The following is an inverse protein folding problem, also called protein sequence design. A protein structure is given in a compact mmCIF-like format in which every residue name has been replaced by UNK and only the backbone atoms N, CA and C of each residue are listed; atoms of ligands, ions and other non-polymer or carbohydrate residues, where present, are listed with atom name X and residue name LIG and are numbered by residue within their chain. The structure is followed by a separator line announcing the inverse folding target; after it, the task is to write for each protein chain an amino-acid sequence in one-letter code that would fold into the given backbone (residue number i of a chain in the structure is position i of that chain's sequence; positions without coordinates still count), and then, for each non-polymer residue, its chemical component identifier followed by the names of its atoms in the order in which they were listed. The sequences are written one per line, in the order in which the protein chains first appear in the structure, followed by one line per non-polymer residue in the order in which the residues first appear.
data_IF_565153524020
#
_entry.id   IF_565153524020
#
_cell.length_a   1.000
_cell.length_b   1.000
_cell.length_c   1.000
_cell.angle_alpha   90.00
_cell.angle_beta   90.00
_cell.angle_gamma   90.00
#
_symmetry.space_group_name_H-M   'P 1'
#
loop_
_entity.id
_entity.type
_entity.pdbx_description
1 polymer ?
#
# COMPACT_ATOMS: atom_id res chain seq x y z
N UNK A 1 -27.62 1.81 -6.73
CA UNK A 1 -26.85 0.89 -7.66
C UNK A 1 -24.76 1.29 -8.26
N UNK A 2 -24.70 0.84 -8.07
CA UNK A 2 -22.96 1.56 -7.68
C UNK A 2 -22.68 1.21 -9.39
N UNK A 3 -22.73 2.83 -10.58
CA UNK A 3 -22.10 2.51 -11.79
C UNK A 3 -21.04 2.37 -12.32
N UNK A 4 -19.98 2.42 -11.28
CA UNK A 4 -18.43 1.80 -11.59
C UNK A 4 -18.96 0.22 -11.64
N UNK A 5 -19.38 -0.11 -10.85
CA UNK A 5 -19.29 -2.11 -10.85
C UNK A 5 -20.45 -2.63 -11.90
N UNK A 6 -21.44 -2.02 -12.06
CA UNK A 6 -22.36 -2.10 -12.99
C UNK A 6 -22.41 -1.93 -14.48
N UNK A 7 -21.20 -0.79 -14.89
CA UNK A 7 -21.06 -0.25 -16.01
C UNK A 7 -20.08 -0.18 -16.16
N UNK A 8 -19.23 0.20 -15.69
CA UNK A 8 -17.51 0.66 -15.99
C UNK A 8 -16.66 -0.22 -15.84
N UNK A 9 -16.49 -1.15 -14.89
CA UNK A 9 -16.17 -2.28 -14.47
C UNK A 9 -16.53 -3.45 -15.21
N UNK A 10 -17.41 -3.75 -15.54
CA UNK A 10 -18.25 -4.66 -16.49
C UNK A 10 -17.90 -4.47 -18.15
N UNK A 11 -18.06 -2.98 -18.39
CA UNK A 11 -17.35 -2.73 -19.73
C UNK A 11 -15.99 -2.92 -20.12
N UNK A 12 -15.47 -2.31 -19.12
CA UNK A 12 -13.51 -2.20 -18.85
C UNK A 12 -12.90 -3.72 -18.95
N UNK A 13 -13.57 -4.30 -18.11
CA UNK A 13 -12.91 -5.61 -17.37
C UNK A 13 -13.36 -6.94 -18.42
N UNK A 14 -14.49 -6.69 -18.65
CA UNK A 14 -15.17 -8.20 -20.09
C UNK A 14 -15.18 -7.85 -21.09
N UNK A 15 -15.58 -6.69 -21.73
CA UNK A 15 -15.87 -6.30 -23.04
C UNK A 15 -14.88 -5.81 -23.76
N UNK A 16 -14.07 -4.92 -23.36
CA UNK A 16 -13.23 -3.97 -23.91
C UNK A 16 -11.16 -4.78 -23.59
N UNK A 17 -11.40 -6.14 -22.52
CA UNK A 17 -10.44 -6.06 -22.18
C UNK A 17 -9.25 -5.71 -22.43
N UNK A 18 -8.88 -4.57 -21.65
CA UNK A 18 -8.34 -3.38 -21.98
C UNK A 18 -7.21 -4.02 -21.17
N UNK A 19 -5.91 -3.58 -21.59
CA UNK A 19 -4.53 -4.44 -20.89
C UNK A 19 -3.98 -3.55 -19.50
N UNK A 20 -4.44 -3.96 -18.47
CA UNK A 20 -4.42 -3.59 -17.19
C UNK A 20 -3.43 -2.66 -16.94
N UNK A 21 -1.83 -2.58 -17.34
CA UNK A 21 -0.83 -1.66 -17.35
C UNK A 21 -1.29 -0.53 -18.26
N UNK A 22 -1.71 -0.71 -19.16
CA UNK A 22 -1.90 0.88 -20.32
C UNK A 22 -3.32 1.58 -19.52
N UNK A 23 -4.32 0.89 -19.13
CA UNK A 23 -5.27 1.14 -18.29
C UNK A 23 -4.96 2.36 -17.20
N UNK A 24 -4.02 1.60 -16.39
CA UNK A 24 -3.61 2.11 -14.86
C UNK A 24 -2.50 3.36 -15.27
N UNK A 25 -2.13 3.78 -16.22
CA UNK A 25 -1.33 4.76 -16.91
C UNK A 25 -2.05 5.96 -16.97
N UNK A 26 -2.69 5.21 -17.80
CA UNK A 26 -4.19 6.45 -18.29
C UNK A 26 -4.87 7.17 -17.20
N UNK A 27 -4.92 6.25 -16.51
CA UNK A 27 -5.89 6.22 -14.69
C UNK A 27 -5.23 7.69 -14.09
N UNK A 28 -3.86 6.91 -14.05
CA UNK A 28 -2.19 7.95 -13.47
C UNK A 28 -2.20 9.35 -14.00
N UNK A 29 -2.47 9.19 -14.97
CA UNK A 29 -2.11 10.47 -16.21
C UNK A 29 -3.12 11.22 -15.63
N UNK A 30 -4.54 10.77 -15.94
CA UNK A 30 -5.65 11.82 -15.71
C UNK A 30 -5.98 12.08 -14.19
N UNK A 31 -5.35 11.57 -13.24
CA UNK A 31 -5.35 11.89 -11.47
C UNK A 31 -3.88 12.72 -11.62
N UNK A 32 -2.38 12.63 -12.47
CA UNK A 32 -2.16 14.03 -12.43
C UNK A 32 -2.36 15.05 -13.28
N UNK A 33 -3.00 15.03 -14.09
CA UNK A 33 -3.61 16.48 -14.59
C UNK A 33 -4.96 16.77 -13.56
N UNK A 34 -5.84 16.47 -12.80
CA UNK A 34 -6.69 16.81 -12.30
C UNK A 34 -6.26 17.06 -10.60
N UNK A 35 -4.73 16.80 -10.52
CA UNK A 35 -3.80 16.87 -9.42
C UNK A 35 -2.91 18.62 -9.62
N UNK A 36 -2.94 18.54 -11.18
CA UNK A 36 -2.36 19.98 -11.44
C UNK A 36 -3.21 20.82 -11.39
N UNK A 37 -4.27 20.65 -11.73
CA UNK A 37 -5.78 21.69 -11.84
C UNK A 37 -6.20 21.70 -10.54
N UNK A 38 -5.91 21.45 -9.60
CA UNK A 38 -6.32 21.99 -8.24
C UNK A 38 -5.44 22.88 -7.28
N UNK A 39 -4.31 23.17 -8.00
CA UNK A 39 -3.36 24.17 -7.93
C UNK A 39 -3.85 25.72 -8.08
N UNK A 40 -5.33 25.53 -9.00
CA UNK A 40 -6.00 26.65 -9.67
C UNK A 40 -7.55 26.96 -9.16
N UNK A 41 -7.55 28.12 -8.44
CA UNK A 41 -9.13 28.53 -7.65
C UNK A 41 -10.43 28.55 -8.68
N UNK A 42 -9.87 28.26 -10.03
CA UNK A 42 -11.31 27.84 -11.39
C UNK A 42 -11.53 26.79 -11.03
N UNK A 43 -10.90 25.21 -10.61
CA UNK A 43 -10.89 24.47 -10.43
C UNK A 43 -11.62 23.75 -9.21
N UNK A 44 -11.43 24.60 -8.47
CA UNK A 44 -11.90 23.80 -6.92
C UNK A 44 -13.32 23.42 -6.51
N UNK A 45 -14.25 23.82 -7.49
CA UNK A 45 -15.24 23.21 -7.23
C UNK A 45 -15.36 21.64 -7.79
N UNK A 46 -14.36 21.24 -8.69
CA UNK A 46 -14.21 19.83 -9.20
C UNK A 46 -13.98 18.57 -8.04
N UNK A 47 -12.91 19.91 -6.76
CA UNK A 47 -11.93 19.18 -5.96
C UNK A 47 -13.61 18.60 -4.69
N UNK A 48 -14.18 19.98 -4.58
CA UNK A 48 -15.14 19.59 -4.05
C UNK A 48 -16.52 18.73 -4.34
N UNK A 49 -16.89 18.83 -5.36
CA UNK A 49 -17.53 17.97 -5.76
C UNK A 49 -17.01 16.63 -5.15
N UNK A 50 -15.57 15.94 -5.62
CA UNK A 50 -15.33 15.11 -5.67
C UNK A 50 -15.07 14.52 -3.73
N UNK A 51 -14.59 15.27 -3.28
CA UNK A 51 -14.57 14.97 -1.48
C UNK A 51 -16.24 15.28 -1.16
N UNK A 52 -17.19 15.40 -1.46
CA UNK A 52 -18.80 16.02 -1.04
C UNK A 52 -19.67 14.19 -1.34
N UNK A 53 -19.10 13.49 -2.81
CA UNK A 53 -19.46 12.15 -3.04
C UNK A 53 -18.45 11.18 -2.45
N UNK A 54 -17.34 11.14 -2.70
CA UNK A 54 -16.13 10.19 -2.28
C UNK A 54 -15.44 9.99 -0.79
N UNK A 55 -15.77 11.15 -0.05
CA UNK A 55 -15.09 11.70 1.09
C UNK A 55 -16.61 11.16 2.05
N UNK A 56 -15.67 10.70 3.40
CA UNK A 56 -16.65 10.14 5.03
C UNK A 56 -15.27 11.31 5.76
N UNK A 57 -16.09 11.81 6.39
CA UNK A 57 -15.24 12.54 7.51
C UNK A 57 -15.90 12.52 8.85
N UNK A 58 -15.66 11.09 9.95
CA UNK A 58 -16.06 11.22 11.05
C UNK A 58 -15.16 11.10 12.11
N UNK A 59 -14.97 11.74 13.02
CA UNK A 59 -13.84 11.71 14.20
C UNK A 59 -14.09 10.67 14.90
N UNK A 60 -14.93 9.25 15.26
CA UNK A 60 -14.89 8.47 15.31
C UNK A 60 -13.87 6.99 14.68
N UNK A 61 -13.36 7.92 13.02
CA UNK A 61 -12.68 7.24 12.53
C UNK A 61 -11.05 7.50 12.72
N UNK A 62 -10.93 8.56 13.24
CA UNK A 62 -9.78 9.46 13.49
C UNK A 62 -9.01 8.88 14.61
N UNK A 63 -7.56 8.92 13.93
CA UNK A 63 -6.48 8.26 14.62
C UNK A 63 -5.17 9.24 14.55
N UNK A 64 -4.58 9.37 16.08
CA UNK A 64 -3.24 9.62 16.49
C UNK A 64 -2.31 8.79 16.38
N UNK A 65 -1.16 8.12 15.65
CA UNK A 65 -0.49 7.14 15.35
C UNK A 65 0.87 7.65 15.59
N UNK A 66 1.57 7.35 16.43
CA UNK A 66 3.11 8.23 16.31
C UNK A 66 3.32 9.72 15.57
N UNK A 67 2.44 10.31 16.73
CA UNK A 67 2.25 12.00 16.50
C UNK A 67 1.65 11.84 14.87
N UNK A 68 1.58 11.47 14.53
CA UNK A 68 1.03 11.78 12.97
C UNK A 68 -0.67 11.51 13.13
N UNK A 69 -1.65 12.48 12.16
CA UNK A 69 -2.76 12.33 12.33
C UNK A 69 -3.65 11.70 11.23
N UNK A 70 -4.47 10.79 11.68
CA UNK A 70 -5.32 10.25 10.41
C UNK A 70 -6.68 10.47 10.73
N UNK A 71 -6.80 11.04 9.23
CA UNK A 71 -8.59 11.23 9.47
C UNK A 71 -9.39 9.88 9.06
N UNK A 72 -9.21 8.93 8.92
CA UNK A 72 -9.50 7.58 8.91
C UNK A 72 -8.59 6.22 8.94
N UNK A 73 -8.74 5.08 8.88
CA UNK A 73 -8.29 3.87 8.92
C UNK A 73 -7.70 3.36 7.50
N UNK A 74 -8.41 3.62 6.72
CA UNK A 74 -7.85 3.50 5.21
C UNK A 74 -7.39 4.12 4.09
N UNK A 75 -5.93 3.36 3.93
CA UNK A 75 -5.26 3.74 3.08
C UNK A 75 -4.87 3.05 1.83
N UNK A 76 -4.35 4.33 0.44
CA UNK A 76 -3.80 3.31 -0.93
C UNK A 76 -2.36 2.73 -0.06
N UNK A 77 -2.68 1.75 -1.04
CA UNK A 77 -1.38 0.84 -0.63
C UNK A 77 -0.71 0.96 -1.83
N UNK A 78 0.94 1.37 -1.45
CA UNK A 78 2.16 1.06 -2.35
C UNK A 78 2.11 0.25 -3.46
N UNK A 79 2.86 1.01 -4.81
CA UNK A 79 2.39 0.08 -6.04
C UNK A 79 1.61 0.64 -6.73
N UNK A 80 0.40 1.36 -6.14
CA UNK A 80 -0.50 2.27 -7.20
C UNK A 80 0.23 3.38 -7.53
N UNK A 81 0.49 4.47 -7.19
CA UNK A 81 1.53 5.72 -7.13
C UNK A 81 2.90 6.06 -7.11
N UNK A 82 3.19 4.98 -7.80
CA UNK A 82 5.10 4.95 -7.70
C UNK A 82 5.66 5.53 -7.79
N UNK A 83 5.33 6.86 -8.51
CA UNK A 83 6.44 8.00 -8.59
C UNK A 83 5.93 9.41 -7.94
N UNK A 84 4.75 9.21 -7.20
CA UNK A 84 4.58 10.14 -6.38
C UNK A 84 3.28 11.38 -7.55
N UNK A 85 3.09 10.46 -8.65
CA UNK A 85 2.68 11.60 -9.60
C UNK A 85 1.30 12.12 -9.72
N UNK A 86 0.58 11.73 -8.60
CA UNK A 86 -1.06 12.19 -8.35
C UNK A 86 -0.60 12.45 -6.71
N UNK A 87 0.70 12.13 -5.72
CA UNK A 87 0.48 12.59 -4.80
C UNK A 87 -0.52 13.50 -3.63
N UNK A 88 -1.25 13.97 -3.87
CA UNK A 88 -1.47 15.25 -3.48
C UNK A 88 -3.27 15.78 -4.11
N UNK A 89 -3.93 13.98 -4.46
CA UNK A 89 -5.63 14.03 -4.34
C UNK A 89 -5.53 13.15 -4.18
N UNK A 90 -5.36 11.77 -3.50
CA UNK A 90 -5.52 10.70 -2.89
C UNK A 90 -6.46 10.85 -1.46
N UNK A 91 -6.57 12.04 -0.79
CA UNK A 91 -7.46 12.84 0.08
C UNK A 91 -8.99 12.73 -0.48
N UNK A 92 -9.07 13.53 -1.68
CA UNK A 92 -10.27 13.44 -2.58
C UNK A 92 -11.02 12.46 -2.68
N UNK A 93 -10.33 11.12 -2.85
CA UNK A 93 -10.88 9.68 -3.13
C UNK A 93 -11.27 9.19 -1.44
N UNK A 94 -11.05 10.09 -0.57
CA UNK A 94 -11.49 9.76 0.71
C UNK A 94 -10.34 8.48 1.62
N UNK A 95 -9.47 8.32 1.28
CA UNK A 95 -8.11 8.05 2.20
C UNK A 95 -8.27 8.73 3.00
N UNK A 96 -7.53 8.16 4.53
CA UNK A 96 -7.05 8.43 5.33
C UNK A 96 -5.22 9.05 5.43
N UNK A 97 -4.85 8.43 4.72
CA UNK A 97 -3.32 7.94 4.12
C UNK A 97 -3.24 7.44 2.70
N UNK A 98 -1.60 7.60 2.15
CA UNK A 98 -1.39 7.34 1.02
C UNK A 98 0.24 6.82 1.22
N UNK A 99 0.48 5.68 0.80
CA UNK A 99 1.72 4.98 0.72
C UNK A 99 2.54 4.73 -1.02
N UNK A 100 2.86 5.91 -1.07
CA UNK A 100 3.48 6.09 -2.71
C UNK A 100 4.80 5.15 -2.77
N UNK A 101 5.47 5.00 -4.10
CA UNK A 101 6.41 4.12 -4.51
C UNK A 101 5.72 2.49 -5.26
N UNK A 102 6.38 1.30 -5.33
CA UNK A 102 7.80 1.58 -4.39
C UNK A 102 9.22 2.64 -5.36
N UNK A 103 9.64 2.95 -4.79
CA UNK A 103 10.40 3.91 -5.29
C UNK A 103 12.13 3.23 -5.28
N UNK A 104 13.07 3.03 -6.33
CA UNK A 104 14.31 2.73 -5.81
C UNK A 104 15.28 3.50 -5.91
N UNK A 105 16.38 3.92 -5.56
CA UNK A 105 17.41 4.98 -5.60
C UNK A 105 17.52 4.71 -7.46
N UNK A 106 18.30 4.42 -7.95
CA UNK A 106 18.09 3.97 -9.43
C UNK A 106 16.68 3.76 -10.31
N UNK A 107 16.60 4.84 -11.32
CA UNK A 107 15.38 4.73 -11.93
C UNK A 107 15.48 3.20 -12.95
N UNK A 108 14.21 2.49 -12.99
CA UNK A 108 14.33 0.86 -13.30
C UNK A 108 12.75 0.73 -14.11
N UNK A 109 13.09 0.13 -15.56
CA UNK A 109 11.76 -0.47 -16.13
C UNK A 109 10.96 -1.41 -15.68
N UNK A 110 11.77 -2.38 -14.99
CA UNK A 110 11.36 -3.21 -14.21
C UNK A 110 11.61 -4.29 -15.21
N UNK A 111 10.16 -5.61 -14.89
CA UNK A 111 10.33 -6.54 -16.06
C UNK A 111 9.91 -6.53 -17.38
N UNK A 112 10.67 -7.04 -18.14
CA UNK A 112 9.28 -7.24 -19.64
C UNK A 112 7.83 -7.46 -19.29
N UNK A 113 6.93 -6.26 -20.37
CA UNK A 113 5.63 -6.90 -20.25
C UNK A 113 5.35 -8.36 -21.23
N UNK A 114 4.33 -8.70 -21.03
CA UNK A 114 3.24 -8.76 -20.30
C UNK A 114 3.61 -8.89 -18.82
N UNK A 115 3.44 -8.36 -17.40
CA UNK A 115 3.68 -8.51 -16.55
C UNK A 115 2.24 -7.91 -15.41
N UNK A 116 1.13 -7.75 -15.71
CA UNK A 116 0.39 -7.34 -14.67
C UNK A 116 -1.09 -8.24 -15.59
N UNK A 117 -1.42 -9.26 -14.90
CA UNK A 117 -2.46 -9.91 -15.21
C UNK A 117 -3.92 -9.79 -14.10
N UNK A 118 -5.35 -9.36 -14.36
CA UNK A 118 -6.44 -9.75 -13.79
C UNK A 118 -6.61 -10.98 -13.54
N UNK A 119 -7.37 -11.50 -12.70
CA UNK A 119 -8.22 -12.77 -12.59
C UNK A 119 -9.44 -12.66 -11.45
N UNK A 120 -10.39 -12.22 -12.79
CA UNK A 120 -11.44 -11.78 -11.83
C UNK A 120 -11.97 -13.15 -11.41
N UNK A 121 -12.24 -14.22 -11.63
CA UNK A 121 -13.18 -15.61 -10.93
C UNK A 121 -12.40 -15.33 -9.50
N UNK A 122 -10.84 -14.71 -9.03
CA UNK A 122 -10.53 -14.65 -8.03
C UNK A 122 -10.31 -13.26 -7.49
N UNK A 123 -11.12 -12.37 -8.10
CA UNK A 123 -10.80 -11.19 -7.53
C UNK A 123 -9.51 -10.55 -6.90
N UNK A 124 -8.59 -11.32 -8.13
CA UNK A 124 -6.84 -10.95 -7.65
C UNK A 124 -6.67 -10.38 -8.79
N UNK A 125 -4.97 -9.99 -8.67
CA UNK A 125 -4.00 -9.31 -9.72
C UNK A 125 -2.63 -10.76 -9.63
N UNK A 126 -2.13 -11.41 -10.60
CA UNK A 126 -1.03 -11.11 -10.91
C UNK A 126 -0.21 -10.50 -11.22
N UNK A 127 1.02 -9.80 -10.98
CA UNK A 127 2.29 -9.39 -11.52
C UNK A 127 3.53 -9.80 -10.96
N UNK A 128 4.21 -9.05 -12.05
CA UNK A 128 5.66 -9.48 -11.89
C UNK A 128 6.36 -8.10 -12.26
N UNK A 129 5.81 -6.36 -11.78
CA UNK A 129 6.17 -5.12 -11.89
C UNK A 129 7.86 -5.55 -12.49
N UNK A 130 8.55 -5.67 -11.04
CA UNK A 130 9.69 -5.71 -10.74
C UNK A 130 10.55 -4.18 -10.78
N UNK A 131 9.37 -3.60 -9.80
CA UNK A 131 9.72 -1.86 -8.76
C UNK A 131 10.01 -0.90 -10.35
N UNK A 132 9.07 -1.06 -11.19
CA UNK A 132 9.07 -0.08 -12.59
C UNK A 132 8.94 1.10 -11.90
N UNK A 133 9.97 2.27 -11.74
CA UNK A 133 9.96 3.67 -11.02
C UNK A 133 10.83 4.37 -11.95
N UNK A 134 10.54 6.15 -11.63
CA UNK A 134 11.72 6.86 -12.60
C UNK A 134 12.90 7.57 -11.72
N UNK A 135 13.11 6.58 -10.22
CA UNK A 135 14.38 6.89 -9.39
C UNK A 135 13.69 7.91 -8.00
N UNK A 136 14.57 7.71 -7.36
CA UNK A 136 14.08 8.39 -6.14
C UNK A 136 14.17 10.24 -6.25
N UNK A 137 15.60 10.68 -7.18
CA UNK A 137 15.51 11.85 -7.21
C UNK A 137 14.60 12.35 -8.34
N UNK A 138 13.85 11.81 -9.24
CA UNK A 138 12.43 12.44 -9.76
C UNK A 138 10.99 12.60 -8.93
N UNK A 139 11.27 10.97 -7.77
CA UNK A 139 10.36 11.66 -7.18
C UNK A 139 10.14 12.42 -6.13
N UNK A 140 11.79 12.86 -5.58
CA UNK A 140 11.83 13.91 -4.83
C UNK A 140 11.73 15.82 -5.53
N UNK A 141 12.07 15.46 -6.65
CA UNK A 141 11.73 16.41 -7.62
C UNK A 141 10.13 16.45 -7.59
N UNK A 142 9.25 15.75 -8.06
CA UNK A 142 7.77 16.07 -7.83
C UNK A 142 7.19 16.12 -7.01
N UNK A 143 7.54 15.49 -5.54
CA UNK A 143 7.27 15.71 -4.17
C UNK A 143 7.85 17.25 -3.79
N UNK A 144 8.68 17.77 -4.32
CA UNK A 144 8.94 19.15 -4.15
C UNK A 144 8.43 20.59 -4.80
N UNK A 145 7.91 20.09 -5.94
CA UNK A 145 6.84 20.33 -6.61
C UNK A 145 5.43 20.71 -6.15
N UNK A 146 5.24 19.58 -5.56
CA UNK A 146 3.73 19.44 -4.70
C UNK A 146 3.85 20.15 -3.63
N UNK A 147 5.41 20.69 -3.15
CA UNK A 147 5.44 21.01 -1.82
C UNK A 147 5.45 22.85 -2.06
N UNK A 148 5.98 22.73 -3.08
CA UNK A 148 6.00 24.38 -3.40
C UNK A 148 4.58 24.92 -3.79
N UNK A 149 3.92 24.05 -4.77
CA UNK A 149 2.85 25.13 -5.56
C UNK A 149 1.45 24.39 -4.67
N UNK A 150 1.54 23.57 -3.55
CA UNK A 150 0.11 23.59 -3.31
C UNK A 150 0.45 24.65 -1.83
N UNK A 151 -0.38 25.59 -2.02
CA UNK A 151 -0.56 26.34 -0.52
C UNK A 151 -0.91 25.93 0.59
N UNK A 152 -1.17 24.41 0.46
CA UNK A 152 -1.44 23.66 1.83
C UNK A 152 -0.88 22.14 1.51
N UNK A 153 -0.08 21.85 2.77
CA UNK A 153 0.34 20.86 2.69
C UNK A 153 -0.86 19.44 2.81
N UNK A 154 -0.62 18.06 1.77
CA UNK A 154 -1.31 17.76 1.47
C UNK A 154 -1.64 17.00 3.25
N UNK A 155 -2.99 16.78 3.27
CA UNK A 155 -4.07 16.92 3.94
C UNK A 155 -4.17 15.17 5.28
N UNK A 156 -3.41 15.02 4.69
CA UNK A 156 -3.27 13.10 4.57
C UNK A 156 -1.75 12.72 4.91
N UNK A 157 -1.57 11.95 5.69
CA UNK A 157 -0.30 11.10 6.07
C UNK A 157 0.18 10.77 4.86
N UNK A 158 1.60 10.59 4.04
CA UNK A 158 2.17 10.63 2.76
C UNK A 158 3.21 9.38 3.14
N UNK A 159 3.55 7.99 2.92
CA UNK A 159 4.45 7.12 3.47
C UNK A 159 4.78 6.99 1.82
N UNK A 160 6.19 6.99 2.22
CA UNK A 160 7.11 6.13 0.97
C UNK A 160 8.02 5.07 1.09
N UNK A 161 7.58 3.97 0.30
CA UNK A 161 8.13 2.47 0.02
C UNK A 161 8.99 2.73 -0.34
N UNK A 162 10.34 2.37 0.54
CA UNK A 162 11.72 1.76 -0.46
C UNK A 162 11.98 0.49 -1.14
N UNK A 163 12.47 0.41 -2.02
CA UNK A 163 12.71 -0.77 -2.39
C UNK A 163 14.40 -0.53 -3.41
N UNK A 164 14.87 -2.28 -2.89
CA UNK A 164 16.42 -1.97 -3.68
C UNK A 164 16.02 -1.79 -5.40
N UNK A 165 17.41 -1.29 -5.85
CA UNK A 165 17.61 -0.91 -7.36
C UNK A 165 17.66 -2.20 -7.68
N UNK A 166 17.17 -2.85 -8.78
CA UNK A 166 17.24 -4.31 -9.47
C UNK A 166 19.17 -4.38 -10.26
N UNK A 167 19.71 -3.37 -10.09
CA UNK A 167 21.68 -3.14 -10.70
C UNK A 167 22.10 -2.86 -9.89
N UNK A 168 21.56 -2.51 -8.29
CA UNK A 168 22.55 -3.12 -7.03
C UNK A 168 22.61 -4.19 -6.61
N UNK A 169 23.95 -5.06 -6.06
CA UNK A 169 24.04 -6.14 -5.74
C UNK A 169 23.57 -6.17 -4.57
N UNK A 170 22.94 -7.33 -3.95
CA UNK A 170 22.46 -7.62 -2.24
C UNK A 170 23.24 -7.29 -1.51
N UNK A 171 24.85 -7.52 -1.16
CA UNK A 171 25.53 -7.11 -0.51
C UNK A 171 25.77 -5.63 -0.34
N UNK A 172 25.47 -4.80 -1.18
CA UNK A 172 24.97 -2.92 -1.32
C UNK A 172 23.71 -2.77 -0.68
N UNK A 173 23.11 -3.78 -0.58
CA UNK A 173 21.57 -3.35 -0.23
C UNK A 173 20.72 -2.01 0.06
N UNK A 174 21.97 -2.19 1.78
CA UNK A 174 21.89 -1.40 2.47
C UNK A 174 22.07 0.27 2.50
N UNK A 175 23.13 0.28 1.49
CA UNK A 175 23.82 1.45 0.84
C UNK A 175 22.24 2.05 0.12
N UNK A 176 22.05 1.36 -1.25
CA UNK A 176 21.04 1.56 -1.97
C UNK A 176 19.83 2.39 -0.95
N UNK A 177 19.34 1.46 0.00
CA UNK A 177 17.60 1.73 0.70
C UNK A 177 18.03 3.13 1.58
N UNK A 178 19.22 3.39 2.06
CA UNK A 178 19.93 4.46 2.65
C UNK A 178 20.00 5.90 1.36
N UNK A 179 20.47 6.08 0.76
CA UNK A 179 20.44 6.89 -0.57
C UNK A 179 19.22 6.83 -1.12
N UNK A 180 18.49 6.44 -1.24
CA UNK A 180 16.73 6.50 -1.55
C UNK A 180 16.06 7.29 0.12
N UNK A 181 16.58 7.12 0.72
CA UNK A 181 16.15 7.74 2.31
C UNK A 181 16.67 9.31 2.32
N UNK A 182 17.98 9.36 1.79
CA UNK A 182 18.52 10.51 2.35
C UNK A 182 18.03 11.67 0.95
N UNK A 183 17.68 11.18 0.17
CA UNK A 183 16.83 12.11 -1.04
C UNK A 183 15.30 12.57 -0.55
N UNK A 184 14.59 11.61 0.17
CA UNK A 184 13.14 11.36 0.54
C UNK A 184 12.67 11.94 1.57
N UNK A 185 14.05 11.47 2.83
CA UNK A 185 13.07 11.72 4.16
C UNK A 185 12.47 13.09 4.65
N UNK A 186 12.96 14.51 3.92
CA UNK A 186 12.26 15.27 4.16
C UNK A 186 10.97 15.57 3.03
N UNK A 187 10.33 14.71 2.55
CA UNK A 187 8.89 14.76 1.57
C UNK A 187 8.44 13.87 1.81
N UNK A 188 8.29 12.57 2.75
CA UNK A 188 7.57 11.97 3.64
C UNK A 188 7.33 12.38 4.83
N UNK A 189 6.11 11.66 5.82
CA UNK A 189 5.80 11.90 6.90
C UNK A 189 5.89 10.19 7.74
N UNK A 190 6.18 8.94 6.44
CA UNK A 190 6.71 8.27 7.21
C UNK A 190 7.31 7.29 5.92
N UNK A 191 8.32 6.08 6.22
CA UNK A 191 9.44 5.34 5.68
C UNK A 191 8.75 3.83 5.37
N UNK A 192 8.71 3.22 4.21
CA UNK A 192 8.62 1.64 4.45
C UNK A 192 9.75 1.04 3.75
N UNK A 193 10.77 -0.01 4.08
CA UNK A 193 11.06 -0.85 3.91
C UNK A 193 10.88 -2.29 3.10
N UNK A 194 10.75 -2.06 2.12
CA UNK A 194 10.05 -2.99 1.58
C UNK A 194 11.12 -4.57 0.85
N UNK A 195 11.27 -5.30 1.60
CA UNK A 195 12.05 -6.56 1.97
C UNK A 195 11.49 -7.51 0.92
N UNK A 196 9.90 -7.38 0.63
CA UNK A 196 9.37 -8.75 0.70
C UNK A 196 8.52 -8.74 -0.84
N UNK A 197 8.99 -8.40 -1.95
CA UNK A 197 8.81 -8.43 -3.79
C UNK A 197 9.14 -9.58 -3.87
N UNK A 198 8.48 -10.53 -4.36
CA UNK A 198 8.61 -11.41 -5.45
C UNK A 198 9.09 -11.25 -6.66
N UNK A 199 9.35 -10.03 -6.90
CA UNK A 199 9.26 -9.77 -8.33
C UNK A 199 10.91 -8.74 -8.55
N UNK A 200 11.87 -9.00 -7.68
CA UNK A 200 12.62 -8.82 -7.59
C UNK A 200 14.28 -10.00 -7.31
N UNK A 201 14.76 -10.36 -8.03
CA UNK A 201 15.89 -11.10 -7.86
C UNK A 201 16.77 -11.32 -6.81
N UNK A 202 16.37 -11.87 -5.67
CA UNK A 202 17.08 -12.32 -4.21
C UNK A 202 16.76 -11.32 -3.19
N UNK A 203 15.33 -10.48 -3.79
CA UNK A 203 14.74 -9.23 -2.50
C UNK A 203 14.57 -10.01 -1.20
N UNK A 204 13.92 -11.20 -1.70
CA UNK A 204 13.17 -11.54 -0.68
C UNK A 204 14.19 -12.55 0.50
N UNK A 205 15.50 -12.76 0.69
CA UNK A 205 16.55 -13.16 1.20
C UNK A 205 16.64 -11.64 1.80
N UNK A 206 16.31 -10.46 1.57
CA UNK A 206 16.74 -9.27 2.92
C UNK A 206 16.03 -9.44 3.92
N UNK A 207 15.00 -9.95 4.12
CA UNK A 207 14.43 -10.41 5.31
C UNK A 207 14.74 -11.56 6.21
N UNK A 208 15.89 -11.91 5.80
CA UNK A 208 16.84 -12.60 6.84
C UNK A 208 17.40 -12.19 7.55
N UNK A 209 17.49 -11.94 8.98
CA UNK A 209 17.80 -11.68 10.00
C UNK A 209 18.94 -10.74 9.82
N UNK A 210 20.27 -11.03 9.18
CA UNK A 210 21.48 -10.26 9.13
C UNK A 210 21.46 -9.61 8.43
N UNK A 211 20.76 -9.23 6.91
CA UNK A 211 20.27 -9.17 5.52
C UNK A 211 19.63 -7.65 6.07
N UNK A 212 18.88 -7.98 6.94
CA UNK A 212 17.82 -6.85 7.14
C UNK A 212 18.32 -5.89 8.37
N UNK A 213 19.05 -6.70 9.84
CA UNK A 213 19.40 -5.55 10.56
C UNK A 213 20.44 -4.80 9.97
N UNK A 214 21.48 -5.07 8.92
CA UNK A 214 22.03 -3.85 7.79
C UNK A 214 21.32 -2.79 7.63
N UNK A 215 20.29 -3.23 6.77
CA UNK A 215 19.31 -2.11 6.30
C UNK A 215 18.84 -1.37 7.46
N UNK A 216 18.56 -1.67 8.41
CA UNK A 216 17.94 -0.87 9.46
C UNK A 216 18.46 0.01 10.24
N UNK A 217 19.76 -0.88 10.66
CA UNK A 217 20.79 0.24 11.72
C UNK A 217 21.78 1.28 10.46
N UNK A 218 21.63 1.05 9.55
CA UNK A 218 22.16 2.16 8.43
C UNK A 218 21.14 3.30 8.05
N UNK A 219 19.71 3.00 8.24
CA UNK A 219 18.69 3.99 7.68
C UNK A 219 18.37 4.96 9.35
N UNK A 220 18.45 3.79 10.76
CA UNK A 220 18.33 4.68 11.72
C UNK A 220 19.48 5.07 12.28
N UNK A 221 20.78 4.80 11.70
CA UNK A 221 22.12 6.01 12.23
C UNK A 221 21.78 7.75 11.34
N UNK A 222 21.38 7.65 10.28
CA UNK A 222 20.74 9.07 9.35
C UNK A 222 18.98 9.11 9.33
N UNK A 223 18.27 8.57 10.44
CA UNK A 223 17.39 9.30 10.69
C UNK A 223 17.29 10.07 11.94
N UNK A 224 17.69 11.26 11.46
CA UNK A 224 18.20 12.27 12.90
C UNK A 224 16.54 13.11 12.77
N UNK A 225 16.04 13.21 12.00
CA UNK A 225 14.63 13.48 12.04
C UNK A 225 13.82 12.59 12.62
N UNK A 226 13.78 11.75 13.22
CA UNK A 226 13.31 10.43 13.96
C UNK A 226 11.78 10.41 13.17
N UNK A 227 12.05 10.22 11.70
CA UNK A 227 11.11 9.62 10.93
C UNK A 227 10.31 8.06 11.23
N UNK A 228 8.96 7.72 11.30
CA UNK A 228 8.99 6.72 11.69
C UNK A 228 9.13 5.72 10.60
N UNK A 229 9.86 4.56 10.66
CA UNK A 229 10.33 3.69 9.75
C UNK A 229 9.52 2.63 9.92
N UNK A 230 8.90 1.53 8.81
CA UNK A 230 8.54 0.60 9.01
C UNK A 230 8.75 -0.45 7.98
N UNK A 231 8.97 -1.97 8.54
CA UNK A 231 9.10 -2.94 7.73
C UNK A 231 7.99 -3.82 6.62
N UNK A 232 7.67 -3.88 5.75
CA UNK A 232 6.65 -4.45 4.81
C UNK A 232 7.09 -5.74 4.24
N UNK A 233 6.16 -6.95 5.33
CA UNK A 233 6.85 -8.31 5.05
C UNK A 233 5.99 -9.05 4.38
N UNK A 234 6.34 -10.55 3.59
CA UNK A 234 5.98 -11.52 2.87
C UNK A 234 4.95 -11.98 3.47
N UNK A 235 3.95 -12.77 2.68
CA UNK A 235 2.34 -13.63 3.33
C UNK A 235 3.21 -14.83 3.65
N UNK A 236 4.19 -15.05 2.82
CA UNK A 236 4.94 -16.65 2.45
C UNK A 236 6.17 -16.90 3.42
N UNK A 237 6.22 -16.02 4.55
CA UNK A 237 7.15 -16.08 5.51
C UNK A 237 6.40 -17.21 7.12
N UNK A 238 7.85 -17.82 7.25
CA UNK A 238 7.42 -18.94 8.29
C UNK A 238 7.05 -18.25 9.45
N UNK A 239 6.62 -18.61 10.79
CA UNK A 239 6.44 -17.74 11.94
C UNK A 239 7.64 -17.36 12.88
N UNK A 240 8.88 -18.33 12.68
CA UNK A 240 9.74 -18.20 13.24
C UNK A 240 10.75 -16.81 12.48
N UNK A 241 10.69 -16.82 11.23
CA UNK A 241 10.97 -15.65 10.31
C UNK A 241 10.39 -14.65 10.61
N UNK A 242 9.22 -14.26 10.79
CA UNK A 242 8.26 -13.52 11.33
C UNK A 242 8.46 -12.96 13.16
N UNK A 243 9.10 -13.70 14.00
CA UNK A 243 9.21 -13.53 15.38
C UNK A 243 10.84 -13.13 15.06
N UNK A 244 11.63 -13.25 14.35
CA UNK A 244 12.87 -12.89 14.29
C UNK A 244 12.78 -10.95 13.84
N UNK A 245 11.61 -10.88 12.61
CA UNK A 245 11.81 -9.66 12.36
C UNK A 245 10.81 -8.67 13.21
N UNK A 246 9.71 -9.11 13.85
CA UNK A 246 9.58 -8.60 15.36
C UNK A 246 10.82 -8.15 16.43
N UNK A 247 11.86 -9.39 16.88
CA UNK A 247 12.98 -8.75 17.36
C UNK A 247 13.67 -7.60 16.92
N UNK A 248 13.99 -7.89 15.31
CA UNK A 248 14.67 -6.70 14.79
C UNK A 248 13.97 -5.49 15.05
N UNK A 249 12.42 -5.32 14.53
CA UNK A 249 11.88 -4.34 14.39
C UNK A 249 11.82 -3.60 16.15
N UNK A 250 11.91 -4.48 17.36
CA UNK A 250 12.09 -3.44 18.53
C UNK A 250 13.79 -3.20 18.96
N UNK A 251 14.93 -4.23 18.47
CA UNK A 251 15.99 -3.65 18.55
C UNK A 251 16.65 -2.26 17.74
N UNK A 252 15.94 -1.71 16.49
CA UNK A 252 16.55 -1.03 15.83
C UNK A 252 15.57 -0.04 15.73
N UNK A 253 14.08 -0.07 16.78
CA UNK A 253 13.06 0.92 17.45
C UNK A 253 12.24 1.26 15.83
N UNK A 254 11.71 0.36 14.86
CA UNK A 254 11.09 0.61 13.69
C UNK A 254 9.72 0.70 14.17
N UNK A 255 9.07 1.59 13.88
CA UNK A 255 7.67 1.83 14.32
C UNK A 255 6.52 0.83 14.26
N UNK A 256 7.01 0.08 13.22
CA UNK A 256 5.93 -1.02 13.03
C UNK A 256 6.58 -1.92 12.12
N UNK A 257 4.54 -2.74 11.61
CA UNK A 257 5.08 -3.58 10.45
C UNK A 257 3.99 -3.48 9.37
N UNK A 258 4.20 -3.39 8.26
CA UNK A 258 3.28 -3.85 7.14
C UNK A 258 3.20 -5.18 6.75
N UNK A 259 2.02 -5.82 7.03
CA UNK A 259 1.49 -7.40 6.75
C UNK A 259 0.08 -7.30 6.13
N UNK A 260 0.37 -7.16 4.44
CA UNK A 260 1.55 -8.32 4.39
C UNK A 260 1.83 -7.61 2.43
N UNK A 261 2.86 -7.91 1.92
CA UNK A 261 2.98 -7.70 0.30
C UNK A 261 1.54 -9.10 -0.90
N UNK A 262 2.38 -9.29 -1.47
CA UNK A 262 1.79 -10.28 -2.13
C UNK A 262 2.45 -11.77 -2.13
N UNK A 263 1.18 -12.57 -2.44
CA UNK A 263 1.90 -14.28 -2.02
C UNK A 263 2.17 -15.19 -3.53
N UNK A 264 3.27 -15.64 -3.31
CA UNK A 264 3.64 -16.94 -4.68
C UNK A 264 2.43 -18.37 -4.47
N UNK A 265 1.74 -18.19 -3.49
CA UNK A 265 0.66 -19.25 -3.47
C UNK A 265 -0.12 -19.23 -4.13
N UNK A 266 -0.66 -20.05 -5.06
CA UNK A 266 -1.58 -20.10 -6.12
C UNK A 266 -2.52 -20.97 -5.62
N UNK A 267 -2.90 -21.64 -4.44
CA UNK A 267 -3.53 -22.50 -3.91
C UNK A 267 -4.98 -21.54 -4.00
N UNK A 268 -5.91 -22.73 -4.22
CA UNK A 268 -7.11 -22.21 -4.24
C UNK A 268 -8.01 -21.23 -5.40
N UNK A 269 -6.98 -20.85 -6.32
CA UNK A 269 -7.52 -20.04 -7.47
C UNK A 269 -8.32 -20.85 -8.85
N UNK A 270 -9.29 -20.17 -9.19
CA UNK A 270 -9.92 -20.56 -9.86
C UNK A 270 -9.96 -20.10 -11.44
N UNK A 271 -9.25 -19.45 -11.49
CA UNK A 271 -8.29 -19.37 -13.05
C UNK A 271 -7.69 -20.47 -12.91
N UNK A 272 -7.68 -20.89 -14.63
CA UNK A 272 -7.37 -22.17 -14.96
C UNK A 272 -5.86 -21.26 -15.92
N UNK A 273 -6.63 -20.17 -16.91
CA UNK A 273 -5.96 -19.86 -18.15
C UNK A 273 -5.72 -18.80 -17.74
N UNK A 274 -4.52 -18.20 -17.82
CA UNK A 274 -4.63 -16.58 -18.10
C UNK A 274 -4.72 -16.13 -19.65
N UNK A 275 -5.46 -15.77 -20.30
CA UNK A 275 -5.88 -15.53 -21.88
C UNK A 275 -4.67 -14.86 -22.37
N UNK A 276 -3.41 -13.79 -21.86
CA UNK A 276 -3.00 -13.11 -22.41
C UNK A 276 -1.39 -13.94 -22.69
N UNK A 277 -1.31 -15.18 -22.15
CA UNK A 277 0.11 -15.90 -22.14
C UNK A 277 -0.43 -17.29 -22.55
N UNK A 278 -1.70 -17.73 -22.31
CA UNK A 278 -2.29 -19.11 -22.65
C UNK A 278 -1.72 -19.84 -21.56
N UNK A 279 -1.23 -19.70 -20.18
CA UNK A 279 -0.58 -20.39 -19.20
C UNK A 279 -1.80 -20.76 -18.18
N UNK A 280 -1.48 -21.48 -17.29
CA UNK A 280 -2.17 -21.78 -15.99
C UNK A 280 -1.36 -20.05 -14.92
N UNK A 281 -1.91 -19.58 -14.15
CA UNK A 281 -1.38 -19.22 -12.64
C UNK A 281 -0.19 -19.66 -12.26
N UNK A 282 0.12 -20.98 -12.47
CA UNK A 282 0.72 -21.89 -11.70
C UNK A 282 1.98 -21.66 -12.55
N UNK A 283 1.91 -21.38 -13.80
CA UNK A 283 3.30 -21.41 -14.76
C UNK A 283 3.76 -20.26 -15.03
N UNK A 284 2.79 -19.27 -14.16
CA UNK A 284 3.09 -17.66 -14.27
C UNK A 284 4.20 -17.25 -13.29
N UNK A 285 4.92 -17.01 -13.68
CA UNK A 285 6.00 -16.06 -12.33
C UNK A 285 5.09 -14.39 -11.70
N UNK A 286 5.22 -14.00 -10.59
CA UNK A 286 5.10 -13.49 -9.95
C UNK A 286 4.55 -13.13 -8.71
N UNK A 287 3.65 -12.37 -7.92
CA UNK A 287 3.20 -12.15 -6.90
C UNK A 287 1.41 -12.53 -6.80
N UNK A 288 0.80 -13.28 -6.30
CA UNK A 288 -0.93 -12.23 -5.95
C UNK A 288 -1.30 -11.84 -5.32
N UNK A 289 -2.04 -11.10 -5.54
CA UNK A 289 -2.90 -9.66 -4.72
C UNK A 289 -4.14 -9.61 -4.59
N UNK A 290 -5.03 -8.89 -3.69
CA UNK A 290 -6.46 -9.08 -3.87
C UNK A 290 -6.79 -10.24 -2.46
N UNK A 291 -8.10 -10.91 -2.99
CA UNK A 291 -8.73 -12.01 -2.28
C UNK A 291 -8.20 -13.36 -1.42
N UNK A 292 -7.16 -13.51 -2.60
CA UNK A 292 -6.46 -15.00 -2.41
C UNK A 292 -5.62 -14.56 -0.97
N UNK A 293 -5.25 -13.32 -0.83
CA UNK A 293 -4.10 -13.50 0.25
C UNK A 293 -4.49 -12.85 1.83
N UNK A 294 -6.30 -12.75 1.94
CA UNK A 294 -6.98 -12.31 2.92
C UNK A 294 -6.29 -12.65 3.93
N UNK A 295 -6.92 -13.73 3.96
CA UNK A 295 -7.03 -14.57 5.44
C UNK A 295 -5.28 -14.89 6.01
N UNK A 296 -4.81 -15.22 5.28
CA UNK A 296 -3.13 -15.54 5.46
C UNK A 296 -2.74 -13.85 6.05
N UNK A 297 -2.96 -12.52 5.44
CA UNK A 297 -2.66 -11.01 5.92
C UNK A 297 -3.20 -11.43 7.59
N UNK A 298 -4.20 -11.73 7.72
CA UNK A 298 -5.25 -11.52 8.75
C UNK A 298 -4.31 -12.39 10.11
N UNK A 299 -3.84 -13.50 9.58
CA UNK A 299 -3.61 -14.18 10.25
C UNK A 299 -2.26 -13.94 10.84
N UNK A 300 -1.21 -13.44 9.97
CA UNK A 300 -0.30 -12.38 10.84
C UNK A 300 0.07 -11.52 11.15
N UNK A 301 -1.34 -10.56 10.86
CA UNK A 301 -1.82 -9.44 11.54
C UNK A 301 -2.01 -9.63 13.11
N UNK A 302 -2.84 -11.09 13.53
CA UNK A 302 -3.63 -11.18 14.77
C UNK A 302 -1.47 -11.83 15.40
N UNK A 303 -1.25 -12.80 14.12
CA UNK A 303 0.73 -13.16 15.54
C UNK A 303 1.35 -12.57 15.92
N UNK A 304 1.50 -10.87 14.95
CA UNK A 304 2.14 -9.92 15.36
C UNK A 304 1.66 -9.08 16.72
N UNK A 305 0.52 -8.65 16.39
CA UNK A 305 -0.39 -8.28 17.64
C UNK A 305 -0.21 -8.80 19.08
N UNK A 306 -0.15 -10.22 19.29
CA UNK A 306 -0.21 -10.88 19.76
C UNK A 306 1.53 -11.25 20.68
N UNK A 307 2.69 -11.15 19.74
CA UNK A 307 3.53 -11.46 20.11
C UNK A 307 3.98 -10.24 20.94
N UNK A 308 3.42 -9.11 20.17
CA UNK A 308 4.06 -7.66 20.80
C UNK A 308 2.88 -7.30 21.66
N UNK A 309 2.34 -7.83 22.33
CA UNK A 309 1.38 -7.44 23.30
C UNK A 309 0.10 -6.06 22.85
N UNK A 310 0.08 -6.10 21.43
CA UNK A 310 -0.35 -4.75 20.83
C UNK A 310 0.30 -3.63 20.74
N UNK A 311 1.98 -3.69 21.09
CA UNK A 311 2.52 -2.32 21.74
C UNK A 311 3.04 -1.91 20.09
N UNK A 312 3.38 -2.50 18.91
CA UNK A 312 3.68 -2.35 17.82
C UNK A 312 2.47 -2.07 16.52
N UNK A 313 2.59 -0.94 16.45
CA UNK A 313 1.79 -0.52 14.95
C UNK A 313 1.78 -1.36 13.95
N UNK A 314 0.57 -2.29 13.39
CA UNK A 314 0.53 -2.53 12.29
C UNK A 314 -0.63 -2.24 11.18
N UNK A 315 0.27 -2.30 10.01
CA UNK A 315 -0.32 -1.20 9.03
C UNK A 315 -1.08 -3.00 8.26
N UNK A 316 -2.29 -2.88 7.80
CA UNK A 316 -3.12 -4.52 7.28
C UNK A 316 -3.04 -4.46 6.06
N UNK A 317 -2.48 -4.98 5.25
CA UNK A 317 -2.61 -5.11 3.99
C UNK A 317 -2.73 -6.50 3.08
N UNK A 318 -4.21 -6.72 2.45
CA UNK A 318 -4.16 -7.91 1.61
C UNK A 318 -6.08 -8.13 1.61
N UNK A 319 -6.10 -7.83 0.80
CA UNK A 319 -7.86 -8.76 0.27
C UNK A 319 -9.18 -7.95 1.04
N UNK A 320 -8.55 -6.35 1.30
CA UNK A 320 -9.72 -5.71 1.75
C UNK A 320 -10.41 -5.12 0.05
N UNK A 321 -11.84 -5.35 0.35
CA UNK A 321 -12.87 -4.99 -0.41
C UNK A 321 -13.97 -4.54 -0.20
N UNK A 322 -14.12 -4.64 1.50
CA UNK A 322 -15.57 -4.69 2.14
C UNK A 322 -14.93 -4.02 3.16
N UNK A 323 -16.13 -3.56 3.96
CA UNK A 323 -16.01 -2.91 5.05
C UNK A 323 -15.69 -4.51 6.17
N UNK A 324 -16.18 -5.36 6.10
CA UNK A 324 -15.84 -6.38 6.98
C UNK A 324 -14.67 -7.29 6.87
N UNK A 325 -13.77 -6.80 5.28
CA UNK A 325 -12.31 -7.44 5.43
C UNK A 325 -11.32 -6.20 6.44
N UNK A 326 -12.07 -4.47 6.11
CA UNK A 326 -11.01 -4.13 6.96
C UNK A 326 -11.39 -4.06 8.55
N UNK A 327 -12.97 -4.52 8.90
CA UNK A 327 -13.08 -4.94 10.31
C UNK A 327 -12.45 -5.68 10.99
N UNK A 328 -12.12 -6.98 10.09
CA UNK A 328 -11.36 -8.51 10.72
C UNK A 328 -9.90 -7.99 10.46
N UNK A 329 -9.44 -6.90 10.02
CA UNK A 329 -7.58 -6.77 10.07
C UNK A 329 -7.68 -5.42 11.44
N UNK A 330 -8.97 -5.02 11.59
CA UNK A 330 -8.83 -3.49 12.39
C UNK A 330 -8.48 -4.80 14.06
N UNK A 331 -9.36 -5.60 14.37
CA UNK A 331 -10.11 -6.17 15.45
C UNK A 331 -9.30 -7.42 15.58
N UNK A 332 -8.03 -8.06 14.38
CA UNK A 332 -7.17 -9.00 14.99
C UNK A 332 -5.89 -7.93 15.18
N UNK A 333 -5.91 -6.39 14.89
CA UNK A 333 -4.71 -5.76 16.21
C UNK A 333 -4.44 -4.80 14.50
N UNK A 334 -4.60 -4.90 13.27
CA UNK A 334 -3.88 -3.54 12.40
C UNK A 334 -4.63 -2.28 12.88
N UNK A 335 -3.97 -1.19 13.69
CA UNK A 335 -4.27 0.25 13.86
C UNK A 335 -4.56 0.84 12.47
N UNK A 336 -3.75 0.59 11.59
CA UNK A 336 -4.53 1.51 10.24
C UNK A 336 -4.59 -0.17 9.12
N UNK A 337 -5.01 -0.02 7.89
CA UNK A 337 -5.38 -0.72 6.79
C UNK A 337 -5.26 -0.01 5.41
N UNK A 338 -4.78 -0.84 4.22
CA UNK A 338 -4.12 -0.40 3.16
C UNK A 338 -5.31 -1.36 2.19
N UNK A 339 -5.80 -0.74 1.23
CA UNK A 339 -6.09 -1.43 -0.24
C UNK A 339 -5.17 -1.24 -1.40
N UNK A 340 -5.48 -1.88 -2.40
CA UNK A 340 -4.62 -2.09 -4.13
C UNK A 340 -5.76 -2.12 -4.56
N UNK A 341 -6.02 -3.96 -4.92
CA UNK A 341 -6.41 -4.63 -5.89
C UNK A 341 -8.44 -4.68 -5.47
N UNK A 342 -8.84 -4.49 -4.76
CA UNK A 342 -9.81 -3.82 -4.15
C UNK A 342 -10.26 -2.93 -4.26
N UNK A 343 -9.56 -1.73 -4.95
CA UNK A 343 -9.69 -0.41 -5.11
C UNK A 343 -10.32 -0.80 -6.85
N UNK A 344 -9.15 -1.20 -7.33
CA UNK A 344 -9.43 -1.87 -8.98
C UNK A 344 -10.63 -1.71 -9.18
N UNK A 345 -10.97 -2.94 -8.03
CA UNK A 345 -12.67 -3.63 -8.45
C UNK A 345 -13.60 -2.92 -8.08
N UNK A 346 -13.87 -2.30 -7.13
CA UNK A 346 -15.03 -1.77 -6.56
C UNK A 346 -14.71 -0.55 -6.64
N UNK A 347 -14.05 0.39 -7.61
CA UNK A 347 -13.71 1.83 -7.70
C UNK A 347 -13.89 2.79 -6.81
N UNK A 348 -13.93 3.97 -7.19
CA UNK A 348 -14.10 5.26 -6.24
C UNK A 348 -14.63 5.43 -5.16
N UNK A 349 -16.19 5.11 -5.34
CA UNK A 349 -17.02 4.71 -4.55
C UNK A 349 -16.47 3.62 -2.77
N UNK A 350 -15.59 2.90 -3.34
CA UNK A 350 -15.33 2.06 -2.21
C UNK A 350 -15.06 2.10 -0.92
N UNK A 351 -13.95 3.43 -0.80
CA UNK A 351 -13.50 4.10 0.20
C UNK A 351 -14.62 4.73 1.11
N UNK A 352 -15.22 5.00 0.61
CA UNK A 352 -16.56 5.99 1.93
C UNK A 352 -17.27 4.57 2.23
N UNK A 353 -17.96 3.65 0.78
CA UNK A 353 -18.20 2.36 1.77
C UNK A 353 -17.71 2.09 2.71
N UNK A 354 -16.62 1.25 2.75
CA UNK A 354 -15.96 0.67 3.65
C UNK A 354 -15.95 1.09 5.08
N UNK A 355 -16.12 3.22 5.10
CA UNK A 355 -16.03 3.54 6.06
C UNK A 355 -17.07 4.20 7.00
N UNK A 356 -18.27 3.80 6.26
CA UNK A 356 -19.32 3.93 6.27
C UNK A 356 -19.81 2.44 7.04
N UNK A 357 -19.39 1.62 6.46
CA UNK A 357 -19.55 -0.05 7.51
C UNK A 357 -18.81 -0.07 8.95
N UNK A 358 -17.69 0.55 8.46
CA UNK A 358 -16.86 0.38 9.70
C UNK A 358 -17.63 1.57 10.93
N UNK A 359 -18.23 2.23 10.59
CA UNK A 359 -18.89 3.05 11.27
C UNK A 359 -20.04 2.44 11.98
N UNK A 360 -21.18 1.84 10.92
CA UNK A 360 -21.79 0.78 11.72
C UNK A 360 -21.54 -0.25 12.68
N UNK A 361 -20.30 -1.20 12.23
CA UNK A 361 -19.21 -1.90 12.83
C UNK A 361 -19.51 -1.26 14.79
N UNK A 362 -19.22 0.28 14.56
CA UNK A 362 -18.61 0.77 15.50
C UNK A 362 -20.15 0.83 16.59
N UNK A 363 -21.14 1.01 15.81
CA UNK A 363 -22.49 1.07 16.64
C UNK A 363 -22.96 0.08 17.01
N UNK A 364 -22.73 -1.07 16.02
CA UNK A 364 -23.68 -2.62 16.51
C UNK A 364 -22.20 -3.04 17.97
N UNK A 365 -21.38 -2.73 17.69
CA UNK A 365 -20.10 -3.23 18.92
C UNK A 365 -20.44 -2.23 20.43
N UNK A 366 -20.94 -1.06 20.17
CA UNK A 366 -21.02 -0.17 21.42
C UNK A 366 -19.43 0.64 21.37
N UNK A 367 -18.76 0.44 20.47
CA UNK A 367 -17.48 1.45 20.30
C UNK A 367 -17.63 3.11 20.33
N UNK A 368 -16.93 3.70 20.68
CA UNK A 368 -17.04 4.88 20.83
C UNK A 368 -16.07 5.59 19.81
N UNK A 369 -14.90 4.91 18.83
CA UNK A 369 -13.85 4.97 18.17
C UNK A 369 -13.09 3.81 17.40
N UNK A 370 -12.84 3.95 16.09
CA UNK A 370 -12.22 3.29 15.36
C UNK A 370 -10.80 2.23 16.20
N UNK A 371 -10.19 3.33 16.99
CA UNK A 371 -9.09 2.89 18.45
C UNK A 371 -9.57 1.61 18.93
N UNK A 372 -10.52 1.73 19.73
CA UNK A 372 -11.07 0.81 20.55
C UNK A 372 -11.38 -0.52 19.73
N UNK A 373 -11.47 -0.98 18.57
CA UNK A 373 -11.50 -1.77 17.42
C UNK A 373 -10.21 -2.60 17.76
N UNK A 374 -9.76 -2.17 17.72
CA UNK A 374 -7.85 -2.90 17.82
C UNK A 374 -7.20 -3.56 18.09
N UNK A 375 -7.33 -4.89 17.88
CA UNK A 375 -7.30 -6.21 18.72
C UNK A 375 -8.03 -6.62 19.59
N UNK A 376 -9.62 -6.38 19.19
CA UNK A 376 -10.91 -6.90 20.32
C UNK A 376 -10.90 -8.11 20.08
N UNK A 377 -10.53 -9.11 18.60
CA UNK A 377 -10.37 -10.36 18.15
C UNK A 377 -9.18 -10.99 17.64
N UNK A 378 -7.96 -10.86 18.51
CA UNK A 378 -6.70 -11.13 18.78
C UNK A 378 -6.83 -12.75 18.20
#
# INVERSE_FOLDING_TARGET
MDTYKSLVGHILFTLVKTEPEWLHKQTIGSLNWLSKTSYYSSTSWLNNLFQQYLCLNDPRLEQTILGMKFPNPLGLAAGFDKDGIAANIWHNFGFGFAELGTVTYHPQPGNPPPRLFRLPLDQAALNRMGFNNAGAVAMAARLNEVKEKSNYPVPIPIGINLGKSKITPLELAAQDYLESFRLLKDLGDYFVVNVSSPNTPGLRSLQDATMLSQILDMLQQDNNAKKPIFVKIAPDLEWEAIYDIINLAKTYQIAGLIATNTTISREGLKTQIIEKTGKSPQEEAGGISGKPVRDRSTEIIRYIYQQTQGQMPIIGVGGIFTAEDAWEKITAGACLVQTYTGWIYEGPMMVRRILTGLLTKLETNGLASISQAIGISP
#
